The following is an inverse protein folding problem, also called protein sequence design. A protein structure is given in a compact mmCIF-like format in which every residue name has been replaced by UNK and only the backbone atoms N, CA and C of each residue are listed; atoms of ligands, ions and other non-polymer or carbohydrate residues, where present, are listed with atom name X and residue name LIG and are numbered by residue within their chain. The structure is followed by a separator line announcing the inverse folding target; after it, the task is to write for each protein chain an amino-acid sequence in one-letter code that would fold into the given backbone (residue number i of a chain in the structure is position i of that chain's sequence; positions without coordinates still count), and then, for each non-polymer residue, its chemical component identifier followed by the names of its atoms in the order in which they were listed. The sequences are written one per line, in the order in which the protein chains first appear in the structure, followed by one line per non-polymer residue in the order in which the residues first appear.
data_IF_231203157953
#
_entry.id   IF_231203157953
#
_cell.length_a   1.000
_cell.length_b   1.000
_cell.length_c   1.000
_cell.angle_alpha   90.00
_cell.angle_beta   90.00
_cell.angle_gamma   90.00
#
_symmetry.space_group_name_H-M   'P 1'
#
loop_
_entity.id
_entity.type
_entity.pdbx_description
1 polymer ?
#
# COMPACT_ATOMS: atom_id res chain seq x y z
N UNK A 1 21.85 -2.35 -13.54
CA UNK A 1 21.23 -1.66 -14.17
C UNK A 1 19.76 -1.66 -13.28
N UNK A 2 18.71 -0.88 -13.06
CA UNK A 2 17.61 -1.17 -12.10
C UNK A 2 16.77 -1.59 -13.69
N UNK A 3 15.51 -2.03 -12.69
CA UNK A 3 14.30 -2.67 -13.71
C UNK A 3 13.58 -1.38 -13.84
N UNK A 4 13.36 -0.98 -15.03
CA UNK A 4 12.75 -0.05 -14.91
C UNK A 4 11.32 0.20 -15.68
N UNK A 5 10.22 0.61 -15.08
CA UNK A 5 8.78 0.93 -15.50
C UNK A 5 8.33 2.05 -15.29
N UNK A 6 7.57 2.20 -16.95
CA UNK A 6 6.87 3.84 -17.77
C UNK A 6 5.47 3.38 -17.07
N UNK A 7 4.90 4.29 -16.19
CA UNK A 7 3.93 4.59 -15.54
C UNK A 7 2.36 5.26 -16.54
N UNK A 8 1.77 4.89 -16.88
CA UNK A 8 0.73 5.68 -17.93
C UNK A 8 -0.04 6.45 -17.12
N UNK A 9 0.18 7.05 -15.89
CA UNK A 9 -0.61 7.25 -15.03
C UNK A 9 0.31 8.26 -14.18
N UNK A 10 0.12 9.16 -13.51
CA UNK A 10 0.64 9.73 -11.91
C UNK A 10 0.00 9.44 -10.92
N UNK A 11 0.87 9.26 -10.00
CA UNK A 11 0.52 8.48 -8.73
C UNK A 11 -0.64 8.69 -7.68
N UNK A 12 -1.62 9.93 -7.98
CA UNK A 12 -2.90 10.12 -7.87
C UNK A 12 -3.84 9.07 -7.87
N UNK A 13 -3.53 9.05 -9.39
CA UNK A 13 -4.43 7.91 -10.34
C UNK A 13 -4.37 6.37 -10.06
N UNK A 14 -3.17 6.04 -9.01
CA UNK A 14 -2.92 4.63 -8.64
C UNK A 14 -4.15 4.05 -8.10
N UNK A 15 -4.76 3.09 -8.75
CA UNK A 15 -6.26 2.71 -8.08
C UNK A 15 -6.19 1.74 -6.61
N UNK A 16 -7.62 1.98 -6.02
CA UNK A 16 -7.61 1.40 -5.03
C UNK A 16 -7.59 0.03 -5.15
N UNK A 17 -7.03 -0.70 -3.89
CA UNK A 17 -6.49 -2.37 -3.49
C UNK A 17 -7.32 -2.63 -2.91
N UNK A 18 -7.83 -4.13 -2.69
CA UNK A 18 -8.34 -4.91 -1.45
C UNK A 18 -7.44 -5.30 -0.82
N UNK A 19 -8.48 -4.43 0.65
CA UNK A 19 -7.29 -4.77 2.04
C UNK A 19 -6.50 -6.03 2.48
N UNK A 20 -7.00 -7.23 1.76
CA UNK A 20 -6.49 -8.33 1.81
C UNK A 20 -5.33 -8.43 0.99
N UNK A 21 -5.07 -7.74 -0.26
CA UNK A 21 -3.86 -7.61 -0.78
C UNK A 21 -3.04 -7.16 -0.26
N UNK A 22 -3.40 -5.70 0.41
CA UNK A 22 -2.42 -4.95 1.33
C UNK A 22 -1.58 -5.63 2.25
N UNK A 23 -2.85 -6.22 3.22
CA UNK A 23 -2.26 -7.05 3.88
C UNK A 23 -1.19 -8.95 3.80
N UNK A 24 -1.34 -9.15 2.65
CA UNK A 24 -0.72 -10.22 2.19
C UNK A 24 0.26 -9.96 1.53
N UNK A 25 0.44 -8.56 1.00
CA UNK A 25 1.80 -7.86 1.01
C UNK A 25 2.52 -7.32 1.78
N UNK A 26 2.08 -7.25 2.87
CA UNK A 26 3.18 -6.87 4.21
C UNK A 26 3.48 -8.27 4.51
N UNK A 27 2.26 -9.49 4.31
CA UNK A 27 3.29 -10.74 4.99
C UNK A 27 4.39 -11.28 4.08
N UNK A 28 4.01 -10.28 2.77
CA UNK A 28 4.73 -11.49 1.63
C UNK A 28 6.52 -10.44 1.84
N UNK A 29 6.25 -9.04 1.89
CA UNK A 29 7.28 -8.61 2.09
C UNK A 29 8.20 -8.91 3.73
N UNK A 30 7.58 -9.31 4.78
CA UNK A 30 8.22 -9.48 5.97
C UNK A 30 8.93 -11.17 5.41
N UNK A 31 8.02 -12.01 4.89
CA UNK A 31 8.37 -13.73 4.66
C UNK A 31 9.68 -13.39 3.78
N UNK A 32 9.97 -12.25 2.59
CA UNK A 32 11.24 -12.03 1.80
C UNK A 32 12.19 -11.34 2.78
N UNK A 33 11.83 -10.69 4.07
CA UNK A 33 13.10 -9.78 4.81
C UNK A 33 13.32 -11.05 5.89
N UNK A 34 12.64 -11.80 6.31
CA UNK A 34 13.21 -13.09 6.65
C UNK A 34 13.96 -14.35 6.00
N UNK A 35 13.66 -14.05 5.23
CA UNK A 35 14.69 -15.12 4.26
C UNK A 35 15.52 -14.35 3.49
N UNK A 36 15.54 -13.51 3.82
CA UNK A 36 16.97 -12.52 3.39
C UNK A 36 17.03 -12.35 1.82
N UNK A 37 16.14 -12.46 1.04
CA UNK A 37 15.84 -12.04 -0.31
C UNK A 37 16.63 -11.17 -0.80
N UNK A 38 17.52 -11.29 -1.91
CA UNK A 38 17.98 -10.13 -2.28
C UNK A 38 16.92 -9.93 -3.98
N UNK A 39 16.67 -8.70 -4.59
CA UNK A 39 16.33 -7.96 -5.34
C UNK A 39 17.18 -6.78 -6.01
N UNK A 40 16.70 -6.65 -7.61
CA UNK A 40 17.68 -5.64 -7.84
C UNK A 40 16.99 -4.48 -7.87
N UNK A 41 17.65 -3.09 -7.79
CA UNK A 41 16.81 -1.82 -7.72
C UNK A 41 16.40 -1.57 -8.84
N UNK A 42 15.16 -0.75 -8.78
CA UNK A 42 13.38 -0.84 -9.38
C UNK A 42 13.20 1.01 -9.83
N UNK A 43 13.55 0.99 -10.96
CA UNK A 43 12.96 2.50 -11.24
C UNK A 43 11.72 2.62 -11.80
N UNK A 44 10.76 3.63 -11.07
CA UNK A 44 9.18 3.70 -11.80
C UNK A 44 9.37 5.34 -12.20
N UNK A 45 8.83 5.44 -13.51
CA UNK A 45 8.45 6.78 -13.86
C UNK A 45 7.18 6.63 -14.57
N UNK A 46 6.45 7.91 -13.74
CA UNK A 46 5.28 7.99 -13.69
C UNK A 46 4.62 9.11 -14.66
N UNK A 47 3.85 9.53 -15.42
CA UNK A 47 3.56 10.46 -16.26
C UNK A 47 3.02 11.66 -15.25
N UNK A 48 3.39 12.53 -15.59
CA UNK A 48 2.74 13.87 -14.73
C UNK A 48 0.74 13.94 -15.22
N UNK A 49 0.12 14.31 -14.08
CA UNK A 49 -1.57 14.62 -14.37
C UNK A 49 -1.87 15.97 -15.09
N UNK A 50 -1.04 16.47 -15.59
CA UNK A 50 -0.95 17.14 -16.81
C UNK A 50 0.28 17.56 -17.61
N UNK A 51 -0.01 18.42 -19.21
CA UNK A 51 1.03 18.37 -19.51
C UNK A 51 1.88 19.71 -18.95
N UNK A 52 1.57 19.87 -17.62
CA UNK A 52 2.25 21.43 -16.92
C UNK A 52 2.73 20.65 -15.61
N UNK A 53 2.67 19.39 -15.48
CA UNK A 53 2.74 18.85 -14.26
C UNK A 53 4.06 18.02 -14.18
N UNK A 54 5.18 18.00 -13.70
CA UNK A 54 6.35 17.05 -14.30
C UNK A 54 5.90 15.34 -14.00
N UNK A 55 6.79 14.68 -14.55
CA UNK A 55 6.58 13.43 -13.99
C UNK A 55 7.31 13.47 -13.01
N UNK A 56 6.87 11.94 -12.09
CA UNK A 56 7.64 11.36 -11.25
C UNK A 56 8.47 10.29 -11.50
N UNK A 57 9.88 10.89 -10.87
CA UNK A 57 10.64 9.72 -10.61
C UNK A 57 10.85 8.72 -9.72
N UNK A 58 10.84 7.71 -9.24
CA UNK A 58 10.83 7.45 -7.88
C UNK A 58 11.86 5.87 -8.28
N UNK A 59 12.88 5.92 -7.74
CA UNK A 59 13.96 4.74 -7.48
C UNK A 59 13.92 3.91 -6.41
N UNK A 60 13.71 2.44 -5.94
CA UNK A 60 13.78 1.51 -4.66
C UNK A 60 15.57 1.22 -5.17
N UNK A 61 16.45 1.80 -3.98
CA UNK A 61 17.84 1.42 -4.17
C UNK A 61 18.19 0.85 -3.15
N UNK A 62 17.51 1.25 -1.89
CA UNK A 62 18.13 0.31 -0.80
C UNK A 62 17.40 -1.23 -0.46
N UNK A 63 18.87 -1.90 0.07
CA UNK A 63 18.47 -3.07 0.58
C UNK A 63 17.00 -3.63 0.68
N UNK A 64 16.69 -3.30 1.19
CA UNK A 64 14.97 -3.75 1.81
C UNK A 64 13.76 -3.46 1.17
N UNK A 65 13.56 -2.18 0.22
CA UNK A 65 12.88 -1.92 -0.62
C UNK A 65 12.97 -2.59 -2.12
N UNK A 66 14.27 -2.89 -2.13
CA UNK A 66 15.00 -3.38 -3.57
C UNK A 66 14.42 -5.43 -2.90
N UNK A 67 14.27 -5.75 -1.92
CA UNK A 67 14.13 -7.22 -1.50
C UNK A 67 12.24 -6.82 -1.39
N UNK A 68 11.78 -6.21 -1.19
CA UNK A 68 10.08 -6.33 -1.29
C UNK A 68 9.88 -5.91 -2.57
N UNK A 69 9.74 -5.22 -2.98
CA UNK A 69 9.35 -5.00 -4.28
C UNK A 69 9.86 -6.53 -5.16
N UNK A 70 11.05 -7.22 -5.41
CA UNK A 70 10.91 -8.32 -5.95
C UNK A 70 10.03 -9.10 -5.30
N UNK A 71 10.12 -9.39 -3.87
CA UNK A 71 9.18 -10.76 -3.49
C UNK A 71 7.13 -10.29 -3.85
N UNK A 72 6.74 -8.94 -4.03
CA UNK A 72 5.86 -8.65 -4.25
C UNK A 72 5.84 -8.91 -5.89
N UNK A 73 6.68 -8.14 -6.80
CA UNK A 73 6.53 -8.70 -7.92
C UNK A 73 6.37 -9.88 -8.44
N UNK A 74 7.44 -10.86 -7.47
CA UNK A 74 6.87 -12.31 -7.77
C UNK A 74 5.61 -12.94 -7.78
N UNK A 75 4.82 -12.02 -7.02
CA UNK A 75 3.38 -12.28 -5.97
C UNK A 75 2.05 -11.58 -6.66
N UNK A 76 2.25 -10.05 -7.32
CA UNK A 76 1.24 -9.60 -7.79
C UNK A 76 1.71 -8.64 -8.95
N UNK A 77 2.92 -9.00 -9.56
CA UNK A 77 3.48 -8.21 -10.92
C UNK A 77 3.27 -7.01 -10.95
N UNK A 78 4.52 -6.19 -11.11
CA UNK A 78 4.51 -4.97 -10.72
C UNK A 78 4.43 -4.08 -12.55
N UNK A 79 4.32 -4.89 -13.78
CA UNK A 79 4.00 -5.06 -14.92
C UNK A 79 2.36 -4.69 -15.30
N UNK A 80 2.08 -5.21 -14.01
CA UNK A 80 0.24 -4.75 -13.82
C UNK A 80 -0.38 -3.63 -12.56
N UNK A 81 -0.84 -2.51 -12.87
CA UNK A 81 -1.41 -1.72 -12.30
C UNK A 81 -2.02 -2.07 -10.79
N UNK A 82 -2.22 -3.36 -10.98
CA UNK A 82 -2.93 -3.77 -9.15
C UNK A 82 -1.36 -4.27 -8.16
N UNK A 83 -0.61 -4.74 -9.11
CA UNK A 83 0.47 -5.06 -8.45
C UNK A 83 1.51 -4.32 -7.85
N UNK A 84 1.65 -3.05 -9.08
CA UNK A 84 1.97 -1.81 -8.88
C UNK A 84 1.51 -0.55 -7.54
N UNK A 85 0.10 -0.91 -7.75
CA UNK A 85 -0.65 0.03 -6.27
C UNK A 85 -0.47 -0.57 -5.15
N UNK A 86 -0.66 -2.15 -5.39
CA UNK A 86 -0.30 -2.74 -3.65
C UNK A 86 1.51 -2.38 -3.59
N UNK A 87 2.51 -2.37 -3.83
CA UNK A 87 3.68 -1.95 -3.58
C UNK A 87 3.90 -0.69 -3.17
N UNK A 88 3.50 0.25 -4.25
CA UNK A 88 3.23 2.02 -3.61
C UNK A 88 2.56 2.45 -2.72
N UNK A 89 1.15 1.86 -2.17
CA UNK A 89 0.40 1.98 -0.98
C UNK A 89 1.07 0.82 0.23
N UNK A 90 1.72 -0.05 -0.06
CA UNK A 90 2.79 -0.83 1.02
C UNK A 90 3.57 0.30 1.39
N UNK A 91 4.41 0.66 0.56
CA UNK A 91 5.68 1.96 0.68
C UNK A 91 5.43 2.97 0.99
N UNK A 92 3.95 3.29 1.14
CA UNK A 92 3.27 4.72 1.35
C UNK A 92 2.93 4.68 2.68
N UNK A 93 2.67 3.46 3.01
CA UNK A 93 1.97 3.23 4.83
C UNK A 93 3.03 3.06 5.96
N UNK A 94 4.35 2.06 4.96
CA UNK A 94 5.46 2.51 5.75
C UNK A 94 5.75 4.07 6.30
N UNK A 95 6.40 4.66 5.28
CA UNK A 95 6.48 6.23 5.12
C UNK A 95 5.55 6.71 6.53
N UNK A 96 4.39 6.42 6.16
CA UNK A 96 3.30 7.45 7.31
C UNK A 96 3.06 7.01 8.22
N UNK A 97 3.77 5.85 8.94
CA UNK A 97 3.66 5.07 10.13
C UNK A 97 5.16 5.26 10.83
N UNK A 98 5.78 5.50 9.81
CA UNK A 98 7.18 6.36 10.76
C UNK A 98 7.55 7.62 10.88
N UNK A 99 6.50 8.50 10.28
CA UNK A 99 6.71 9.72 10.66
C UNK A 99 5.67 10.62 11.86
N UNK A 100 4.26 10.04 11.39
CA UNK A 100 2.75 9.97 12.02
C UNK A 100 2.61 10.03 13.41
N UNK A 101 3.04 10.20 14.53
CA UNK A 101 2.76 9.71 15.76
C UNK A 101 1.20 9.53 16.33
N UNK A 102 0.38 10.11 15.21
CA UNK A 102 -0.99 10.35 15.84
C UNK A 102 -1.57 8.51 15.19
N UNK A 103 -0.55 7.86 15.30
CA UNK A 103 -0.66 6.15 14.30
C UNK A 103 -0.72 5.25 15.47
N UNK A 104 0.20 5.46 16.39
CA UNK A 104 0.01 4.84 17.62
C UNK A 104 -1.55 4.09 17.91
N UNK A 105 -1.20 2.64 18.30
CA UNK A 105 -2.63 1.97 18.24
C UNK A 105 -3.19 1.39 17.24
N UNK A 106 -2.59 1.99 16.05
CA UNK A 106 -3.09 1.30 14.91
C UNK A 106 -2.16 0.51 14.01
N UNK A 107 -1.07 0.11 14.78
CA UNK A 107 -0.17 -0.95 14.87
C UNK A 107 0.25 -1.10 15.76
N UNK A 108 0.96 -2.79 16.26
CA UNK A 108 1.72 -3.02 17.25
C UNK A 108 3.13 -3.60 16.82
N UNK A 109 4.39 -2.58 17.34
CA UNK A 109 5.77 -3.66 16.66
C UNK A 109 5.94 -4.74 18.03
N UNK A 110 6.03 -6.03 18.10
CA UNK A 110 5.90 -6.82 18.63
C UNK A 110 7.05 -7.86 18.46
N UNK A 111 7.55 -8.75 19.41
CA UNK A 111 8.59 -9.96 19.05
C UNK A 111 8.35 -10.75 17.61
N UNK A 112 6.76 -11.02 17.75
CA UNK A 112 6.49 -11.70 15.45
C UNK A 112 6.62 -10.15 15.18
N UNK A 113 7.07 -9.26 15.27
CA UNK A 113 7.26 -8.39 14.41
C UNK A 113 5.37 -7.67 14.65
N UNK A 114 5.63 -6.91 13.20
CA UNK A 114 4.46 -5.36 13.08
C UNK A 114 3.08 -6.14 12.47
N UNK A 115 2.07 -5.80 14.10
CA UNK A 115 0.84 -6.11 13.42
C UNK A 115 0.27 -4.66 13.00
N UNK A 116 -0.95 -5.18 12.20
CA UNK A 116 -1.46 -4.05 11.28
C UNK A 116 -2.68 -3.96 11.80
N UNK A 117 -3.32 -2.77 12.08
CA UNK A 117 -5.19 -3.14 12.70
C UNK A 117 -5.86 -2.85 11.16
N UNK A 118 -6.81 -4.01 10.96
CA UNK A 118 -7.89 -4.03 9.73
C UNK A 118 -8.35 -2.45 9.81
N UNK A 119 -8.50 -1.44 10.41
CA UNK A 119 -8.98 -0.28 10.04
C UNK A 119 -7.82 0.52 8.93
N UNK A 120 -6.55 0.24 10.04
CA UNK A 120 -5.17 1.64 8.92
C UNK A 120 -5.64 0.48 7.64
N UNK A 121 -5.33 -0.67 7.42
CA UNK A 121 -5.62 -1.88 6.29
C UNK A 121 -6.47 -1.28 5.41
N UNK A 122 -7.74 -0.64 5.65
CA UNK A 122 -8.57 -0.49 4.94
C UNK A 122 -8.80 0.86 4.92
N UNK A 123 -8.31 1.87 5.32
CA UNK A 123 -7.97 3.05 5.17
C UNK A 123 -6.56 3.63 4.12
N UNK A 124 -5.99 2.85 4.17
CA UNK A 124 -4.69 2.84 3.10
C UNK A 124 -4.90 1.79 1.94
N UNK A 125 -5.62 1.41 1.95
CA UNK A 125 -6.01 0.61 0.02
C UNK A 125 -7.51 1.43 0.03
N UNK A 126 -7.74 2.34 0.14
CA UNK A 126 -8.77 3.25 -0.56
C UNK A 126 -8.34 4.86 -0.26
N UNK A 127 -7.40 4.96 0.35
CA UNK A 127 -6.67 6.71 -0.04
C UNK A 127 -6.31 7.05 -1.70
N UNK A 128 -6.35 8.10 -2.01
CA UNK A 128 -5.39 8.39 -2.60
C UNK A 128 -3.97 8.79 -2.33
N UNK A 129 -2.81 8.42 -3.35
CA UNK A 129 -1.98 8.92 -3.17
C UNK A 129 -1.47 9.92 -3.28
N UNK A 130 -0.57 11.26 -2.64
CA UNK A 130 0.08 12.39 -3.43
C UNK A 130 0.91 12.21 -4.80
N UNK A 131 1.01 13.11 -5.16
CA UNK A 131 1.83 13.70 -6.40
C UNK A 131 3.45 12.77 -6.15
N UNK A 132 3.52 12.83 -5.07
CA UNK A 132 5.18 12.51 -4.27
C UNK A 132 4.89 10.76 -4.01
N UNK A 133 3.55 10.05 -4.11
CA UNK A 133 3.63 8.53 -4.15
C UNK A 133 3.24 8.46 -2.51
N UNK A 134 2.64 9.19 -1.62
CA UNK A 134 2.64 9.04 -0.36
C UNK A 134 0.93 9.36 0.21
N UNK A 135 0.84 8.95 1.33
CA UNK A 135 -0.21 8.94 1.96
C UNK A 135 -0.36 10.70 2.59
N UNK A 136 -1.43 11.64 2.45
CA UNK A 136 -1.85 12.49 3.19
C UNK A 136 -2.48 12.14 4.66
N UNK A 137 -1.95 12.76 5.31
CA UNK A 137 -2.57 12.58 6.89
C UNK A 137 -3.99 12.84 7.54
N UNK A 138 -4.17 14.02 6.52
CA UNK A 138 -5.58 14.55 6.93
C UNK A 138 -6.65 13.74 6.28
N UNK A 139 -6.93 13.20 5.04
CA UNK A 139 -6.92 12.31 4.34
C UNK A 139 -6.96 10.76 4.75
N UNK A 140 -5.93 10.35 5.49
CA UNK A 140 -5.74 8.99 6.38
C UNK A 140 -6.49 9.37 7.34
N UNK A 141 -6.78 10.29 8.27
CA UNK A 141 -7.15 10.37 9.74
C UNK A 141 -8.57 10.39 9.05
N UNK A 142 -9.21 11.16 8.10
CA UNK A 142 -10.58 11.31 7.95
C UNK A 142 -11.08 10.06 7.18
N UNK A 143 -10.23 9.04 6.51
CA UNK A 143 -10.73 8.04 6.73
C UNK A 143 -10.98 6.73 7.66
N UNK A 144 -10.33 7.09 8.82
CA UNK A 144 -10.36 6.40 9.73
C UNK A 144 -11.49 7.07 10.71
N UNK A 145 -11.69 7.77 10.88
CA UNK A 145 -12.68 8.67 11.55
C UNK A 145 -14.45 8.30 11.32
N UNK A 146 -13.96 7.94 9.86
CA UNK A 146 -15.68 7.51 9.45
C UNK A 146 -16.24 6.18 9.72
N UNK A 147 -17.29 6.49 10.27
CA UNK A 147 -18.12 5.39 10.92
C UNK A 147 -18.67 4.13 9.97
N UNK A 148 -17.85 2.92 10.69
CA UNK A 148 -18.48 1.92 9.58
C UNK A 148 -19.81 1.65 9.64
N UNK A 149 -20.11 1.74 8.09
CA UNK A 149 -21.66 0.88 7.44
C UNK A 149 -21.56 -0.27 7.60
N UNK A 150 -21.69 -0.95 9.06
CA UNK A 150 -22.01 -1.99 8.91
C UNK A 150 -23.44 -1.89 8.68
N UNK A 151 -23.75 -2.66 7.28
CA UNK A 151 -24.97 -3.31 7.02
C UNK A 151 -25.69 -3.81 7.96
N UNK A 152 -26.92 -3.63 8.70
CA UNK A 152 -27.57 -4.41 9.18
C UNK A 152 -27.46 -6.05 8.70
N UNK A 153 -27.13 -6.95 9.09
CA UNK A 153 -27.22 -8.30 8.21
C UNK A 153 -28.43 -8.30 8.72
N UNK A 154 -29.57 -8.49 7.48
CA UNK A 154 -30.93 -8.65 7.42
C UNK A 154 -31.13 -9.99 7.48
N UNK A 155 -31.41 -11.12 8.75
CA UNK A 155 -31.81 -11.99 9.35
C UNK A 155 -32.88 -12.30 9.15
N UNK A 156 -33.29 -12.57 8.20
CA UNK A 156 -34.90 -12.53 7.41
C UNK A 156 -35.20 -13.91 7.82
N UNK A 157 -36.18 -13.54 8.99
CA UNK A 157 -36.74 -14.81 9.76
C UNK A 157 -37.61 -15.70 9.16
N UNK A 158 -37.30 -16.68 8.70
CA UNK A 158 -38.46 -17.26 7.73
C UNK A 158 -38.26 -19.15 8.34
N UNK A 159 -38.87 -19.45 9.66
CA UNK A 159 -39.35 -20.68 9.39
C UNK A 159 -40.86 -21.24 9.99
N UNK A 160 -41.65 -21.65 9.61
CA UNK A 160 -43.04 -21.64 10.48
C UNK A 160 -43.04 -23.11 10.84
N UNK A 161 -43.38 -23.45 11.94
CA UNK A 161 -44.34 -24.62 12.41
C UNK A 161 -45.05 -24.15 13.57
#
# INVERSE_FOLDING_TARGET
MPTAYAIPFAPEATPSVAPRALLRAWDTAREAATAALEGPPRAFRFQGPSPKVPALDLLLEDRDACCWAEALDRRFGLDHAEGLAILLRLLALLEVMGRAPWMRGLFDIGREGTVLHPDLLRAAATEPLDGGARFDEEGLRHRLARPRLTMPNETTGATPA
#
